data_IF_333107218838
#
_entry.id   IF_333107218838
#
_cell.length_a   1.000
_cell.length_b   1.000
_cell.length_c   1.000
_cell.angle_alpha   90.00
_cell.angle_beta   90.00
_cell.angle_gamma   90.00
#
_symmetry.space_group_name_H-M   'P 1'
#
loop_
_entity.id
_entity.type
_entity.pdbx_description
1 polymer ?
#
# COMPACT_ATOMS: atom_id res chain seq x y z
N UNK A 1 16.73 6.79 49.36
CA UNK A 1 15.65 5.80 49.87
C UNK A 1 15.70 4.85 48.66
N UNK A 2 15.78 3.32 49.59
CA UNK A 2 15.77 2.05 48.80
C UNK A 2 14.70 1.24 47.93
N UNK A 3 13.93 1.75 47.39
CA UNK A 3 12.69 1.34 46.15
C UNK A 3 13.08 -0.47 46.47
N UNK A 4 12.50 -1.65 47.24
CA UNK A 4 12.03 -2.93 46.89
C UNK A 4 11.64 -3.03 45.95
N UNK A 5 11.92 -3.95 45.35
CA UNK A 5 11.45 -4.32 44.07
C UNK A 5 10.34 -5.74 44.68
N UNK A 6 8.77 -5.77 44.66
CA UNK A 6 8.01 -6.90 45.06
C UNK A 6 7.88 -7.45 43.60
N UNK A 7 8.41 -8.58 43.77
CA UNK A 7 8.49 -9.82 43.29
C UNK A 7 7.39 -10.58 43.82
N UNK A 8 5.82 -10.43 42.88
CA UNK A 8 4.93 -11.34 43.74
C UNK A 8 4.86 -12.50 42.42
N UNK A 9 5.03 -14.02 43.56
CA UNK A 9 4.73 -15.22 43.14
C UNK A 9 3.04 -15.52 43.13
N UNK A 10 2.49 -16.12 41.89
CA UNK A 10 1.47 -16.02 41.87
C UNK A 10 0.84 -17.56 42.54
N UNK A 11 0.08 -17.43 43.10
CA UNK A 11 -0.73 -18.77 43.80
C UNK A 11 -1.53 -19.39 43.21
N UNK A 12 -2.12 -21.06 42.53
CA UNK A 12 -2.87 -20.95 42.23
C UNK A 12 -4.11 -20.76 42.78
N UNK A 13 -5.41 -20.42 41.55
CA UNK A 13 -6.61 -20.34 42.36
C UNK A 13 -7.23 -21.57 41.52
N UNK A 14 -7.74 -22.29 42.65
CA UNK A 14 -8.84 -23.53 42.47
C UNK A 14 -9.53 -23.37 42.24
N UNK A 15 -10.30 -23.06 41.16
CA UNK A 15 -11.83 -23.12 40.74
C UNK A 15 -12.80 -23.94 41.65
N UNK A 16 -13.49 -23.51 42.81
CA UNK A 16 -14.32 -23.99 43.53
C UNK A 16 -15.79 -23.84 42.70
N UNK A 17 -16.53 -24.59 42.24
CA UNK A 17 -17.76 -24.75 41.18
C UNK A 17 -18.88 -24.90 42.82
N UNK A 18 -19.64 -24.28 42.90
CA UNK A 18 -20.79 -24.41 43.96
C UNK A 18 -21.65 -24.01 43.11
N UNK A 19 -22.70 -25.54 42.96
CA UNK A 19 -23.96 -25.01 42.26
C UNK A 19 -24.95 -24.67 43.51
N UNK A 20 -26.05 -23.62 43.30
CA UNK A 20 -27.20 -23.73 43.82
C UNK A 20 -28.31 -23.34 43.31
N UNK A 21 -29.24 -24.27 42.92
CA UNK A 21 -30.41 -23.92 42.15
C UNK A 21 -31.30 -23.21 43.27
N UNK A 22 -31.98 -22.29 43.56
CA UNK A 22 -33.61 -21.77 42.71
C UNK A 22 -34.27 -20.49 42.98
N UNK A 23 -35.42 -20.93 42.37
CA UNK A 23 -36.33 -19.64 42.74
C UNK A 23 -36.29 -18.48 41.71
N UNK A 24 -37.42 -18.58 40.47
CA UNK A 24 -37.59 -17.09 39.71
C UNK A 24 -37.84 -15.90 40.28
N UNK A 25 -37.45 -15.16 39.02
CA UNK A 25 -38.27 -13.75 38.85
C UNK A 25 -37.99 -13.03 37.41
N UNK A 26 -38.60 -12.35 37.06
CA UNK A 26 -39.11 -12.45 35.78
C UNK A 26 -37.91 -11.67 34.75
N UNK A 27 -38.50 -11.81 33.71
CA UNK A 27 -37.35 -11.14 32.49
C UNK A 27 -37.47 -9.24 32.37
N UNK A 28 -36.12 -9.19 32.57
CA UNK A 28 -35.79 -7.50 32.54
C UNK A 28 -34.66 -7.56 31.26
N UNK A 29 -34.37 -7.21 30.54
CA UNK A 29 -33.26 -6.44 30.28
C UNK A 29 -32.09 -7.59 29.72
N UNK A 30 -31.67 -8.65 28.99
CA UNK A 30 -30.85 -8.91 27.98
C UNK A 30 -30.21 -7.82 27.86
N UNK A 31 -29.19 -6.88 28.75
CA UNK A 31 -28.04 -6.26 27.75
C UNK A 31 -27.06 -6.86 27.08
N UNK A 32 -27.28 -7.01 25.86
CA UNK A 32 -26.04 -7.30 24.87
C UNK A 32 -24.79 -6.47 25.42
N UNK A 33 -23.86 -7.31 26.19
CA UNK A 33 -22.98 -6.93 26.47
C UNK A 33 -22.07 -7.27 25.05
N UNK A 34 -21.56 -6.27 24.31
CA UNK A 34 -20.97 -6.62 23.12
C UNK A 34 -19.63 -6.56 24.10
N UNK A 35 -19.15 -8.26 23.55
CA UNK A 35 -17.87 -9.29 23.82
C UNK A 35 -17.08 -8.22 23.27
N UNK A 36 -16.24 -7.30 23.73
CA UNK A 36 -15.00 -6.34 23.18
C UNK A 36 -13.97 -7.67 23.01
N UNK A 37 -13.51 -7.95 21.99
CA UNK A 37 -12.52 -8.58 21.56
C UNK A 37 -11.37 -8.29 22.55
N UNK A 38 -10.77 -9.41 23.53
CA UNK A 38 -9.42 -9.33 24.03
C UNK A 38 -8.00 -8.17 23.34
N UNK A 39 -7.36 -7.23 23.47
CA UNK A 39 -6.35 -6.63 23.31
C UNK A 39 -5.54 -7.24 23.21
N UNK A 40 -4.81 -7.42 21.95
CA UNK A 40 -3.42 -8.10 21.61
C UNK A 40 -2.20 -7.02 21.98
N UNK A 41 -1.13 -8.12 22.21
CA UNK A 41 0.33 -7.12 21.85
C UNK A 41 1.00 -7.72 20.62
N UNK A 42 1.08 -6.60 19.65
CA UNK A 42 1.80 -7.42 19.18
C UNK A 42 3.12 -8.23 18.77
N UNK A 43 3.53 -8.75 18.14
CA UNK A 43 4.93 -9.48 18.34
C UNK A 43 6.20 -8.35 18.36
N UNK A 44 7.44 -9.11 18.89
CA UNK A 44 8.50 -7.83 19.10
C UNK A 44 9.40 -8.33 18.21
N UNK A 45 10.44 -7.39 17.51
CA UNK A 45 11.33 -7.79 16.97
C UNK A 45 12.53 -6.86 17.94
N UNK A 46 13.74 -7.29 18.30
CA UNK A 46 14.98 -6.75 19.02
C UNK A 46 16.08 -7.00 18.70
N UNK A 47 16.77 -5.71 18.60
CA UNK A 47 18.27 -6.22 18.24
C UNK A 47 19.05 -5.74 19.13
N UNK A 48 20.69 -5.90 19.24
CA UNK A 48 21.64 -5.21 19.92
C UNK A 48 23.21 -5.58 19.66
N UNK A 49 24.01 -5.35 19.62
CA UNK A 49 25.49 -5.64 19.39
C UNK A 49 25.73 -6.90 20.59
N UNK A 50 26.44 -7.88 19.68
CA UNK A 50 26.45 -9.49 20.05
C UNK A 50 27.44 -9.17 21.60
N UNK A 51 28.12 -8.37 21.90
CA UNK A 51 28.62 -8.23 24.07
C UNK A 51 27.94 -7.28 24.76
N UNK A 52 26.78 -6.84 23.83
CA UNK A 52 25.74 -6.11 24.84
C UNK A 52 24.47 -6.43 25.40
N UNK A 53 24.05 -6.03 26.63
CA UNK A 53 22.67 -6.40 26.72
C UNK A 53 21.60 -5.21 26.13
N UNK A 54 20.68 -6.36 25.32
CA UNK A 54 19.39 -5.55 24.96
C UNK A 54 18.42 -5.30 26.30
N UNK A 55 18.17 -3.56 26.18
CA UNK A 55 17.20 -3.16 27.29
C UNK A 55 15.63 -3.60 26.13
N UNK A 56 14.22 -3.45 27.41
CA UNK A 56 12.95 -2.96 26.98
C UNK A 56 13.10 -1.54 27.76
N UNK A 57 11.71 -0.87 26.97
CA UNK A 57 11.09 -0.01 27.46
C UNK A 57 9.45 -0.22 27.09
N UNK A 58 9.03 0.35 27.77
CA UNK A 58 6.91 0.71 28.02
C UNK A 58 6.79 0.78 26.62
N UNK A 59 7.63 1.20 25.33
CA UNK A 59 7.24 1.69 24.14
C UNK A 59 7.34 0.63 23.13
N UNK A 60 7.81 -0.41 23.88
CA UNK A 60 8.08 -1.79 23.11
C UNK A 60 6.73 -2.33 23.18
N UNK A 61 6.10 -2.54 23.63
CA UNK A 61 4.41 -3.24 24.21
C UNK A 61 4.02 -2.92 23.34
N UNK A 62 3.93 -2.60 22.25
CA UNK A 62 2.15 -1.72 21.41
C UNK A 62 1.43 -2.67 21.41
N UNK A 63 0.09 -2.39 22.06
CA UNK A 63 -0.99 -2.62 22.34
C UNK A 63 -2.37 -2.34 21.38
N UNK A 64 -2.72 -3.54 20.77
CA UNK A 64 -3.35 -3.25 19.29
C UNK A 64 -5.23 -3.44 20.00
N UNK A 65 -6.27 -2.26 19.72
CA UNK A 65 -7.57 -2.53 20.54
C UNK A 65 -7.50 -1.55 21.42
N UNK A 66 -8.63 -1.71 22.34
CA UNK A 66 -8.79 -1.10 23.50
C UNK A 66 -7.89 -1.32 24.29
N UNK A 67 -7.39 -1.17 25.26
CA UNK A 67 -6.62 -1.52 26.86
C UNK A 67 -5.66 -1.20 27.02
N UNK A 68 -5.11 -0.88 27.79
CA UNK A 68 -4.28 -0.58 29.15
C UNK A 68 -3.26 -2.10 29.43
N UNK A 69 -1.98 -2.43 28.75
CA UNK A 69 -1.67 -3.40 29.64
C UNK A 69 -0.81 -3.24 30.67
N UNK A 70 -1.27 -4.06 31.86
CA UNK A 70 -1.08 -3.87 33.02
C UNK A 70 0.75 -4.40 33.27
N UNK A 71 0.92 -5.52 33.29
CA UNK A 71 1.93 -6.72 33.42
C UNK A 71 2.13 -7.81 32.16
N UNK A 72 2.99 -7.91 32.08
CA UNK A 72 3.97 -9.41 31.46
C UNK A 72 3.66 -10.51 31.78
N UNK A 73 3.39 -12.16 31.99
CA UNK A 73 4.05 -13.02 32.46
C UNK A 73 4.67 -13.54 31.50
N UNK A 74 6.28 -14.05 31.84
CA UNK A 74 7.08 -14.90 30.90
C UNK A 74 6.45 -16.01 31.14
N UNK A 75 6.00 -16.72 29.85
CA UNK A 75 6.00 -17.80 29.35
C UNK A 75 7.00 -18.69 29.06
N UNK A 76 7.92 -18.48 28.36
CA UNK A 76 9.34 -18.95 28.07
C UNK A 76 10.35 -18.26 27.37
N UNK A 77 11.87 -18.42 28.50
CA UNK A 77 13.11 -18.07 28.63
C UNK A 77 13.71 -18.45 26.96
N UNK A 78 14.84 -17.18 26.62
CA UNK A 78 15.48 -17.39 25.71
C UNK A 78 16.42 -18.58 25.75
N UNK A 79 16.98 -19.53 24.85
CA UNK A 79 18.18 -19.93 25.07
C UNK A 79 19.14 -20.13 26.14
N UNK A 80 19.44 -20.64 26.80
CA UNK A 80 20.39 -20.57 28.21
C UNK A 80 22.03 -20.41 27.15
N UNK A 81 22.08 -21.61 26.63
CA UNK A 81 23.35 -21.19 25.84
C UNK A 81 23.52 -19.84 24.55
N UNK A 82 22.72 -18.73 24.56
CA UNK A 82 22.66 -17.91 23.49
C UNK A 82 23.34 -16.51 25.12
N UNK A 83 21.70 -16.45 25.87
CA UNK A 83 21.82 -15.15 27.03
C UNK A 83 20.65 -15.83 27.96
N UNK A 84 20.75 -14.91 28.92
CA UNK A 84 19.35 -15.02 30.14
C UNK A 84 19.18 -13.65 30.21
N UNK A 85 17.34 -13.54 30.41
CA UNK A 85 16.31 -12.31 30.91
C UNK A 85 17.11 -12.17 32.35
N UNK A 86 17.08 -10.41 32.71
CA UNK A 86 17.22 -10.65 33.83
C UNK A 86 16.11 -9.43 34.30
N UNK A 87 15.93 -9.16 35.53
CA UNK A 87 14.65 -7.87 35.87
C UNK A 87 15.88 -6.92 37.07
N UNK A 88 16.39 -5.95 36.58
CA UNK A 88 17.66 -5.21 37.14
C UNK A 88 18.68 -6.57 37.42
N UNK A 89 18.81 -6.83 38.36
CA UNK A 89 19.95 -7.65 39.45
C UNK A 89 19.46 -9.57 39.65
N UNK A 90 18.29 -9.39 39.14
CA UNK A 90 17.91 -10.66 39.44
C UNK A 90 17.42 -11.53 38.38
N UNK A 91 17.86 -12.85 38.09
CA UNK A 91 17.49 -14.15 37.01
C UNK A 91 15.96 -13.77 36.86
N UNK A 92 15.35 -14.15 35.70
CA UNK A 92 13.75 -14.09 35.58
C UNK A 92 13.07 -15.32 35.43
N UNK A 93 12.36 -16.05 35.24
CA UNK A 93 11.54 -17.33 35.66
C UNK A 93 10.81 -17.59 34.98
N UNK A 94 10.14 -18.64 34.46
CA UNK A 94 9.07 -18.89 33.38
C UNK A 94 7.78 -18.44 34.75
N UNK A 95 6.92 -18.15 34.55
CA UNK A 95 5.66 -17.07 35.58
C UNK A 95 6.26 -16.21 36.34
N UNK A 96 7.59 -15.93 35.61
CA UNK A 96 7.25 -14.14 36.73
C UNK A 96 6.46 -13.65 36.21
N UNK A 97 5.75 -12.14 36.59
CA UNK A 97 5.04 -11.22 36.74
C UNK A 97 5.88 -9.91 36.44
N UNK A 98 6.25 -9.25 35.68
CA UNK A 98 6.93 -7.85 35.47
C UNK A 98 6.03 -6.93 35.25
N UNK A 99 5.58 -6.31 36.17
CA UNK A 99 4.85 -5.18 35.99
C UNK A 99 5.32 -3.61 35.04
N UNK A 100 4.62 -3.53 33.97
CA UNK A 100 4.69 -2.19 33.04
C UNK A 100 5.71 -1.02 33.42
N UNK A 101 5.52 -0.65 34.70
CA UNK A 101 6.21 0.19 35.29
C UNK A 101 7.31 0.11 35.42
N UNK A 102 7.87 -1.36 35.52
CA UNK A 102 9.17 -1.99 36.17
C UNK A 102 10.01 -2.40 34.62
N UNK A 103 9.49 -2.53 33.31
CA UNK A 103 9.32 -3.02 32.36
C UNK A 103 10.90 -2.46 31.87
N UNK A 104 11.23 -0.70 32.41
CA UNK A 104 12.31 -0.21 31.71
C UNK A 104 14.01 -1.39 32.47
N UNK A 105 13.24 -2.22 33.56
CA UNK A 105 14.49 -2.97 34.16
C UNK A 105 14.71 -4.08 33.67
N UNK A 106 13.91 -4.86 32.54
CA UNK A 106 14.04 -5.82 31.70
C UNK A 106 15.19 -5.76 30.83
N UNK A 107 16.13 -7.05 30.64
CA UNK A 107 17.29 -7.03 29.58
C UNK A 107 17.37 -8.06 29.09
N UNK A 108 17.94 -8.43 27.99
CA UNK A 108 18.51 -9.85 27.63
C UNK A 108 20.52 -9.51 27.44
N UNK A 109 20.68 -10.33 28.28
CA UNK A 109 22.11 -10.49 28.49
C UNK A 109 22.78 -11.27 27.75
N UNK A 110 23.19 -11.43 26.94
CA UNK A 110 23.88 -12.26 25.61
C UNK A 110 24.68 -13.07 26.42
N UNK A 111 25.59 -14.56 26.41
CA UNK A 111 27.00 -15.03 26.89
C UNK A 111 28.14 -13.77 25.79
N UNK A 112 29.52 -14.28 26.68
CA UNK A 112 30.61 -13.63 26.26
C UNK A 112 30.80 -14.11 24.64
N UNK A 113 30.56 -15.84 24.89
CA UNK A 113 30.63 -16.47 23.68
C UNK A 113 28.97 -17.09 23.25
N UNK A 114 27.75 -16.69 22.51
CA UNK A 114 26.95 -17.06 22.85
C UNK A 114 27.18 -18.69 21.40
N UNK A 115 25.98 -19.60 21.44
CA UNK A 115 25.88 -20.27 21.04
C UNK A 115 25.39 -20.33 19.49
N UNK A 116 24.95 -18.83 19.13
CA UNK A 116 24.19 -18.35 18.20
C UNK A 116 24.10 -16.88 18.26
N UNK A 117 23.27 -16.12 16.80
CA UNK A 117 23.47 -15.04 17.21
C UNK A 117 21.57 -14.27 17.24
N UNK A 118 21.15 -15.63 17.37
CA UNK A 118 19.45 -15.48 17.57
C UNK A 118 19.06 -16.06 18.95
N UNK A 119 18.06 -15.02 19.67
CA UNK A 119 17.05 -15.82 20.75
C UNK A 119 15.71 -15.23 20.88
N UNK A 120 14.87 -15.87 21.46
CA UNK A 120 13.23 -15.59 21.53
C UNK A 120 13.06 -15.93 23.16
N UNK A 121 12.04 -15.34 23.33
CA UNK A 121 11.21 -15.63 24.12
C UNK A 121 9.88 -15.24 24.51
N UNK A 122 8.55 -16.07 24.89
CA UNK A 122 7.45 -15.40 25.02
C UNK A 122 7.07 -15.28 26.37
N UNK A 123 6.12 -13.84 25.92
CA UNK A 123 5.45 -13.58 27.78
C UNK A 123 3.80 -13.81 27.33
N UNK A 124 2.89 -13.75 27.68
CA UNK A 124 1.14 -13.88 28.62
C UNK A 124 1.05 -12.12 28.78
N UNK A 125 0.37 -10.94 27.86
CA UNK A 125 -0.05 -9.96 28.60
C UNK A 125 -1.17 -9.90 29.21
N UNK A 126 -1.15 -9.31 30.37
CA UNK A 126 -2.30 -9.24 31.16
C UNK A 126 -2.58 -7.53 31.42
N UNK A 127 -4.16 -7.37 30.99
CA UNK A 127 -4.72 -5.69 30.83
C UNK A 127 -5.30 -5.59 32.16
N UNK A 128 -5.08 -3.92 32.73
CA UNK A 128 -5.98 -3.31 33.34
C UNK A 128 -7.07 -3.78 34.12
N UNK A 129 -8.08 -4.31 33.11
CA UNK A 129 -9.08 -5.00 33.21
C UNK A 129 -9.21 -6.31 33.75
N UNK A 130 -8.10 -7.28 34.65
CA UNK A 130 -8.04 -8.16 34.61
C UNK A 130 -7.92 -9.35 33.40
N UNK A 131 -8.23 -9.20 32.08
CA UNK A 131 -7.91 -9.80 30.68
C UNK A 131 -6.79 -10.42 30.90
N UNK A 132 -6.36 -11.62 30.06
CA UNK A 132 -5.01 -12.04 29.17
C UNK A 132 -4.91 -12.39 27.94
N UNK A 133 -4.13 -11.77 27.57
CA UNK A 133 -3.65 -12.13 26.11
C UNK A 133 -3.36 -13.24 25.70
N UNK A 134 -3.08 -13.70 24.51
CA UNK A 134 -1.84 -14.87 23.79
C UNK A 134 -0.60 -14.53 24.04
N UNK A 135 -0.35 -15.39 24.23
CA UNK A 135 1.35 -15.44 24.26
C UNK A 135 2.07 -14.69 23.01
N UNK A 136 2.56 -14.22 23.38
CA UNK A 136 3.10 -13.04 22.30
C UNK A 136 5.08 -13.23 22.03
N UNK A 137 5.30 -13.46 20.81
CA UNK A 137 7.10 -13.27 21.16
C UNK A 137 7.74 -12.76 20.74
N UNK A 138 8.64 -12.90 21.57
CA UNK A 138 10.15 -11.73 21.33
C UNK A 138 11.05 -12.18 20.63
N UNK A 139 11.46 -12.06 19.27
CA UNK A 139 12.80 -12.13 18.62
C UNK A 139 13.70 -11.52 19.22
N UNK A 140 15.21 -11.85 19.47
CA UNK A 140 16.24 -11.26 19.93
C UNK A 140 17.53 -11.47 18.76
N UNK A 141 18.05 -10.50 17.80
CA UNK A 141 18.92 -10.32 17.06
C UNK A 141 20.37 -9.91 17.69
N UNK A 142 21.67 -10.75 18.00
CA UNK A 142 22.56 -10.38 18.44
C UNK A 142 23.61 -10.19 17.05
N UNK A 143 23.96 -8.89 17.11
CA UNK A 143 24.06 -8.15 15.53
C UNK A 143 25.97 -7.86 15.90
N UNK A 144 26.59 -8.99 14.60
CA UNK A 144 27.84 -8.54 15.02
C UNK A 144 28.54 -6.82 14.52
N UNK A 145 27.94 -6.33 13.22
CA UNK A 145 28.19 -5.04 12.98
C UNK A 145 26.42 -4.27 13.42
N UNK A 146 26.67 -2.88 13.52
CA UNK A 146 25.50 -1.81 13.75
C UNK A 146 24.30 -2.31 12.12
N UNK A 147 23.70 -1.89 12.71
CA UNK A 147 22.58 -1.92 11.89
C UNK A 147 22.04 -0.52 11.58
N UNK A 148 21.43 -0.07 10.71
CA UNK A 148 20.78 1.54 10.73
C UNK A 148 19.45 1.43 10.84
N UNK A 149 18.51 2.38 11.71
CA UNK A 149 16.86 2.11 11.20
C UNK A 149 16.81 2.45 9.78
N UNK A 150 15.66 2.26 9.49
CA UNK A 150 14.89 2.44 7.44
C UNK A 150 14.64 4.24 7.91
N UNK A 151 14.79 4.80 6.89
CA UNK A 151 13.98 6.00 7.08
C UNK A 151 12.47 6.23 5.40
N UNK A 152 11.36 6.32 6.42
CA UNK A 152 10.62 6.55 5.76
C UNK A 152 9.94 7.75 5.77
N UNK A 153 9.34 8.27 4.48
CA UNK A 153 8.70 9.01 3.53
C UNK A 153 7.56 9.39 3.90
N UNK A 154 6.79 11.12 4.30
CA UNK A 154 5.81 11.11 4.41
C UNK A 154 5.02 11.05 2.54
N UNK A 155 4.08 10.58 2.54
CA UNK A 155 3.27 10.79 1.32
C UNK A 155 1.72 11.29 1.61
N UNK A 156 1.62 11.79 -0.04
CA UNK A 156 0.45 12.86 -0.62
C UNK A 156 -0.86 11.87 -1.40
N UNK A 157 -2.28 11.66 -1.13
CA UNK A 157 -2.73 10.72 -2.00
C UNK A 157 -4.04 11.78 -1.92
N UNK A 158 -4.34 11.79 -3.58
CA UNK A 158 -5.90 12.30 -3.84
C UNK A 158 -6.52 10.85 -3.92
N UNK A 159 -7.74 10.75 -3.41
CA UNK A 159 -9.09 10.08 -4.30
C UNK A 159 -9.94 10.94 -4.09
N UNK A 160 -11.44 9.95 -5.11
CA UNK A 160 -12.97 10.56 -4.85
C UNK A 160 -13.77 10.32 -3.70
N UNK A 161 -14.48 10.55 -3.24
CA UNK A 161 -15.88 10.44 -2.32
C UNK A 161 -16.38 9.16 -2.82
N UNK A 162 -16.08 8.13 -1.64
CA UNK A 162 -16.45 6.47 -2.31
C UNK A 162 -15.27 5.76 -3.02
N UNK A 163 -14.41 6.07 -3.23
CA UNK A 163 -13.29 5.30 -4.30
C UNK A 163 -12.29 5.49 -3.79
N UNK A 164 -11.93 3.77 -3.57
CA UNK A 164 -10.98 3.72 -2.91
C UNK A 164 -8.99 4.19 -3.77
N UNK A 165 -8.33 4.08 -3.25
CA UNK A 165 -7.12 4.32 -3.93
C UNK A 165 -5.72 3.48 -3.59
N UNK A 166 -5.34 2.90 -4.27
CA UNK A 166 -4.21 1.97 -3.97
C UNK A 166 -2.70 3.21 -3.94
N UNK A 167 -2.44 2.33 -2.84
CA UNK A 167 -0.40 3.28 -3.30
C UNK A 167 0.14 2.29 -2.16
N UNK A 168 1.53 2.61 -2.64
CA UNK A 168 3.01 2.49 -1.97
C UNK A 168 3.63 2.94 -0.87
N UNK A 169 3.19 2.16 0.77
CA UNK A 169 4.78 3.29 1.28
C UNK A 169 5.99 3.04 0.69
N UNK A 170 6.71 4.13 1.21
CA UNK A 170 7.97 4.80 0.97
C UNK A 170 8.97 4.42 1.78
N UNK A 171 10.08 3.73 1.67
CA UNK A 171 11.16 4.23 2.94
C UNK A 171 12.66 3.04 2.29
N UNK A 172 13.58 3.74 2.51
CA UNK A 172 14.96 3.34 2.42
C UNK A 172 15.41 2.83 3.32
N UNK A 173 16.34 1.56 3.54
CA UNK A 173 16.77 1.27 4.40
C UNK A 173 18.52 1.18 4.13
N UNK A 174 19.66 2.08 5.32
CA UNK A 174 20.81 2.07 4.60
C UNK A 174 21.60 0.92 4.60
N UNK A 175 21.40 0.17 5.29
CA UNK A 175 22.05 -1.50 4.64
C UNK A 175 20.96 -2.16 3.59
N UNK A 176 20.19 -2.10 2.94
CA UNK A 176 19.26 -2.63 2.01
C UNK A 176 18.27 -3.69 2.51
N UNK A 177 18.04 -3.21 3.14
CA UNK A 177 17.41 -4.39 4.25
C UNK A 177 16.13 -4.90 4.21
N UNK A 178 15.01 -5.68 3.45
CA UNK A 178 13.92 -6.00 3.74
C UNK A 178 13.14 -5.39 4.69
N UNK A 179 12.28 -4.89 3.85
CA UNK A 179 11.34 -3.50 4.75
C UNK A 179 9.60 -4.43 4.97
N UNK A 180 9.10 -4.12 6.08
CA UNK A 180 7.92 -4.64 6.55
C UNK A 180 7.37 -3.02 7.31
N UNK A 181 5.89 -2.57 7.13
CA UNK A 181 5.15 -1.92 7.21
C UNK A 181 4.42 -1.83 7.94
N UNK A 182 4.10 -1.12 9.25
CA UNK A 182 2.80 -0.95 10.39
C UNK A 182 2.53 0.50 10.38
N UNK A 183 0.64 0.32 10.20
CA UNK A 183 0.21 1.49 10.74
C UNK A 183 0.29 2.19 12.22
N UNK A 184 0.40 2.95 12.57
CA UNK A 184 0.32 2.98 14.17
C UNK A 184 -0.85 4.11 14.62
N UNK A 185 -1.52 5.24 13.54
CA UNK A 185 -2.46 5.39 13.48
C UNK A 185 -3.43 5.48 12.57
N UNK A 186 -4.68 4.96 12.74
CA UNK A 186 -5.46 4.81 12.14
C UNK A 186 -6.32 6.28 11.23
N UNK A 187 -6.73 6.20 10.10
CA UNK A 187 -7.50 7.50 9.90
C UNK A 187 -8.62 7.56 10.36
N UNK A 188 -8.93 8.64 10.49
CA UNK A 188 -10.76 9.21 10.61
C UNK A 188 -11.55 9.21 9.50
N UNK A 189 -11.54 8.94 8.58
CA UNK A 189 -12.63 9.39 7.58
C UNK A 189 -12.46 8.09 6.86
N UNK A 190 -11.60 7.06 6.55
CA UNK A 190 -11.65 6.09 5.92
C UNK A 190 -11.06 4.44 6.46
N UNK A 191 -10.91 3.32 6.13
CA UNK A 191 -9.93 2.45 6.47
C UNK A 191 -8.99 2.21 5.58
N UNK A 192 -7.31 1.28 5.98
CA UNK A 192 -6.62 0.98 5.44
C UNK A 192 -6.65 -0.37 5.50
N UNK A 193 -6.70 -0.84 4.43
CA UNK A 193 -6.13 -2.49 4.43
C UNK A 193 -4.19 -2.67 3.57
N UNK A 194 -3.81 -3.87 4.21
CA UNK A 194 -2.64 -3.89 4.19
C UNK A 194 -2.33 -5.52 3.60
N UNK A 195 -1.52 -5.91 2.78
CA UNK A 195 -1.71 -7.33 2.79
C UNK A 195 -0.90 -8.12 3.94
N UNK A 196 -1.20 -9.36 4.72
CA UNK A 196 -0.52 -9.62 5.60
C UNK A 196 0.93 -10.00 5.29
N UNK A 197 1.49 -10.11 4.41
CA UNK A 197 2.75 -10.47 4.54
C UNK A 197 3.40 -8.47 4.63
N UNK A 198 2.74 -7.69 4.78
CA UNK A 198 3.75 -6.40 5.52
C UNK A 198 4.00 -5.87 4.61
N UNK A 199 3.64 -5.91 3.17
CA UNK A 199 4.38 -6.06 1.65
C UNK A 199 3.98 -4.01 1.73
N UNK A 200 4.59 -3.33 0.74
CA UNK A 200 4.47 -1.95 1.02
C UNK A 200 3.50 -1.33 0.43
N UNK A 201 2.74 -2.19 0.04
CA UNK A 201 1.37 -1.35 -0.54
C UNK A 201 -0.27 -1.56 0.01
N UNK A 202 -0.69 -0.56 -0.36
CA UNK A 202 -1.65 -0.59 0.71
C UNK A 202 -3.20 -0.05 0.13
N UNK A 203 -3.99 -0.20 0.30
CA UNK A 203 -5.59 0.41 0.18
C UNK A 203 -6.51 1.43 1.02
N UNK A 204 -6.56 2.74 0.50
CA UNK A 204 -7.41 3.61 1.71
C UNK A 204 -8.53 3.24 0.83
N UNK A 205 -9.50 3.20 1.62
CA UNK A 205 -11.29 3.15 1.17
C UNK A 205 -11.80 4.30 2.22
N UNK A 206 -12.25 5.47 1.63
CA UNK A 206 -13.09 6.18 2.19
C UNK A 206 -13.88 5.72 2.52
N UNK A 207 -14.86 6.32 4.42
CA UNK A 207 -16.12 5.32 4.67
C UNK A 207 -17.12 5.97 3.65
N UNK A 208 -18.04 6.11 3.78
CA UNK A 208 -19.61 6.46 2.86
C UNK A 208 -19.74 7.85 3.06
N UNK A 209 -19.72 8.24 1.67
CA UNK A 209 -19.98 10.03 1.64
C UNK A 209 -19.30 10.83 2.28
N UNK A 210 -18.23 10.51 2.97
CA UNK A 210 -16.92 11.20 3.56
C UNK A 210 -16.35 12.07 2.30
N UNK A 211 -15.84 13.24 2.48
CA UNK A 211 -15.13 14.27 1.82
C UNK A 211 -14.00 14.99 2.65
N UNK A 212 -13.21 15.91 2.48
CA UNK A 212 -12.23 16.41 3.02
C UNK A 212 -10.75 15.91 3.31
N UNK A 213 -10.09 16.28 3.95
CA UNK A 213 -8.43 15.81 4.95
C UNK A 213 -8.63 14.82 5.25
N UNK A 214 -7.88 13.83 5.37
CA UNK A 214 -7.74 12.76 6.51
C UNK A 214 -6.53 12.02 6.32
N UNK A 215 -5.46 11.48 7.22
CA UNK A 215 -4.39 11.26 7.17
C UNK A 215 -4.23 10.19 8.25
N UNK A 216 -3.17 9.43 8.44
CA UNK A 216 -2.71 8.02 9.26
C UNK A 216 -1.43 7.97 8.99
N UNK A 217 -0.58 7.44 10.21
CA UNK A 217 1.29 7.20 9.87
C UNK A 217 1.55 6.00 10.16
N UNK A 218 2.63 5.75 9.57
CA UNK A 218 3.12 4.32 9.57
C UNK A 218 4.95 4.30 9.69
N UNK A 219 5.40 3.49 10.00
CA UNK A 219 6.44 2.82 10.22
C UNK A 219 7.13 2.25 9.04
N UNK A 220 7.92 1.97 8.82
CA UNK A 220 8.91 0.89 8.08
C UNK A 220 9.77 0.41 9.50
N UNK A 221 10.02 -1.39 9.61
CA UNK A 221 10.46 -2.25 10.05
C UNK A 221 11.70 -3.07 9.38
N UNK A 222 12.73 -3.32 9.31
CA UNK A 222 13.97 -3.93 9.17
C UNK A 222 14.09 -5.58 9.37
N UNK A 223 14.53 -6.38 8.56
CA UNK A 223 14.52 -7.70 8.80
C UNK A 223 15.17 -7.80 10.46
N UNK A 224 15.64 -6.98 11.22
CA UNK A 224 16.33 -7.10 12.77
C UNK A 224 15.55 -6.95 13.71
N UNK A 225 14.42 -5.68 13.06
CA UNK A 225 13.52 -4.83 13.79
C UNK A 225 13.90 -3.19 14.40
N UNK A 226 14.97 -3.02 13.44
CA UNK A 226 14.88 -1.23 14.00
C UNK A 226 13.45 -0.87 12.86
N UNK A 227 13.19 0.48 13.62
CA UNK A 227 11.66 0.51 13.49
C UNK A 227 12.38 2.35 13.00
N UNK A 228 11.77 2.73 11.66
CA UNK A 228 11.53 3.82 11.52
C UNK A 228 11.05 5.42 12.46
N UNK A 229 11.53 6.65 12.26
CA UNK A 229 10.88 7.55 12.74
C UNK A 229 9.29 7.43 11.80
N UNK A 230 7.99 8.09 13.07
CA UNK A 230 6.75 7.56 12.20
C UNK A 230 6.69 8.51 10.57
N UNK A 231 6.28 7.98 9.53
CA UNK A 231 5.81 8.91 8.58
C UNK A 231 4.44 9.09 8.40
N UNK A 232 4.19 10.12 7.79
CA UNK A 232 2.41 10.28 7.24
C UNK A 232 1.76 10.67 6.04
N UNK A 233 1.17 9.70 5.85
CA UNK A 233 0.04 9.86 4.37
C UNK A 233 -0.83 10.45 5.00
N UNK A 234 -1.04 11.49 4.17
CA UNK A 234 -1.48 12.80 4.00
C UNK A 234 -2.92 12.42 2.83
N UNK A 235 -3.97 12.16 3.33
CA UNK A 235 -5.23 11.92 2.08
C UNK A 235 -5.98 13.35 1.77
N UNK A 236 -6.39 13.17 0.54
CA UNK A 236 -7.40 14.52 -0.18
C UNK A 236 -8.57 13.78 -0.25
N UNK A 237 -9.41 13.56 0.23
CA UNK A 237 -11.01 12.92 -0.45
C UNK A 237 -11.57 14.33 -1.11
N UNK A 238 -11.91 13.85 -2.64
CA UNK A 238 -12.78 15.36 -2.92
C UNK A 238 -13.73 14.47 -3.75
N UNK A 239 -14.89 15.39 -3.68
CA UNK A 239 -16.39 15.40 -4.64
C UNK A 239 -16.03 15.42 -6.04
N UNK A 240 -16.19 14.03 -6.74
CA UNK A 240 -16.21 14.21 -7.96
C UNK A 240 -17.24 15.39 -8.65
N UNK A 241 -16.45 16.33 -9.34
CA UNK A 241 -17.05 17.41 -10.52
C UNK A 241 -18.01 16.81 -12.02
N UNK A 242 -18.32 14.76 -11.68
CA UNK A 242 -18.94 14.95 -12.84
C UNK A 242 -20.16 14.21 -11.76
N UNK A 243 -21.24 13.81 -12.83
CA UNK A 243 -22.38 13.10 -12.34
C UNK A 243 -22.64 11.49 -12.46
N UNK A 244 -21.10 11.28 -13.39
CA UNK A 244 -20.82 9.79 -13.92
C UNK A 244 -20.95 8.72 -12.21
N UNK A 245 -21.28 8.08 -11.69
CA UNK A 245 -21.47 6.99 -11.43
C UNK A 245 -21.02 5.72 -11.83
N UNK A 246 -20.14 4.89 -11.70
CA UNK A 246 -20.08 3.71 -12.26
C UNK A 246 -20.57 2.30 -11.64
N UNK A 247 -21.56 1.50 -12.13
CA UNK A 247 -22.20 0.13 -11.61
C UNK A 247 -21.08 -1.12 -11.35
N UNK A 248 -19.88 -0.94 -11.94
CA UNK A 248 -19.26 -2.35 -12.50
C UNK A 248 -17.55 -1.75 -11.69
N UNK A 249 -17.29 -0.68 -11.28
CA UNK A 249 -15.70 0.02 -10.60
C UNK A 249 -16.01 0.02 -9.20
N UNK A 250 -16.76 -0.99 -8.43
CA UNK A 250 -16.65 -0.74 -6.61
C UNK A 250 -15.29 -2.07 -6.83
N UNK A 251 -14.63 -0.98 -6.16
CA UNK A 251 -13.36 -2.03 -5.33
C UNK A 251 -11.73 -2.06 -6.86
N UNK A 252 -12.82 -1.51 -7.87
CA UNK A 252 -11.34 -1.62 -8.70
C UNK A 252 -10.52 -0.87 -8.82
N UNK A 253 -9.34 -0.75 -8.95
CA UNK A 253 -7.98 -0.07 -8.48
C UNK A 253 -8.09 1.41 -9.62
N UNK A 254 -8.54 0.82 -11.10
CA UNK A 254 -8.92 1.86 -11.84
C UNK A 254 -10.28 2.74 -11.46
N UNK A 255 -10.64 2.64 -10.81
CA UNK A 255 -11.77 3.80 -10.18
C UNK A 255 -11.82 4.93 -10.04
N UNK A 256 -10.65 5.35 -9.54
CA UNK A 256 -9.98 6.81 -9.34
C UNK A 256 -9.92 7.44 -10.93
N UNK A 257 -8.99 6.48 -11.63
CA UNK A 257 -8.62 7.17 -12.93
C UNK A 257 -10.06 7.28 -13.69
N UNK A 258 -11.12 5.96 -13.85
CA UNK A 258 -12.08 6.24 -14.43
C UNK A 258 -13.15 7.94 -14.38
N UNK A 259 -13.02 7.95 -13.15
CA UNK A 259 -13.83 9.20 -12.69
C UNK A 259 -13.01 10.57 -13.04
N UNK A 260 -11.62 10.37 -12.88
CA UNK A 260 -11.03 11.45 -13.52
C UNK A 260 -11.21 11.40 -14.87
N UNK A 261 -11.07 10.48 -16.11
CA UNK A 261 -11.23 10.86 -17.40
C UNK A 261 -12.55 11.17 -17.90
N UNK A 262 -13.55 10.97 -16.82
CA UNK A 262 -15.14 11.28 -17.05
C UNK A 262 -14.94 12.88 -16.75
N UNK A 263 -14.39 13.26 -16.04
CA UNK A 263 -14.72 14.95 -15.40
C UNK A 263 -13.98 15.77 -16.30
N UNK A 264 -12.93 15.37 -17.27
CA UNK A 264 -12.11 15.70 -18.45
C UNK A 264 -12.78 15.30 -19.52
N UNK A 265 -13.68 14.37 -19.68
CA UNK A 265 -14.37 14.51 -21.25
C UNK A 265 -13.98 13.92 -21.94
N UNK A 266 -12.68 12.87 -21.25
CA UNK A 266 -11.77 11.94 -22.47
C UNK A 266 -12.62 10.69 -22.73
N UNK A 267 -13.28 10.36 -21.63
CA UNK A 267 -14.04 9.03 -21.59
C UNK A 267 -15.37 9.04 -20.28
N UNK A 268 -16.06 8.34 -21.37
CA UNK A 268 -17.42 8.39 -20.20
C UNK A 268 -17.84 6.61 -19.57
N UNK A 269 -17.22 5.80 -20.36
CA UNK A 269 -18.14 4.56 -20.71
C UNK A 269 -19.52 4.89 -21.21
N UNK A 270 -20.23 3.16 -21.29
CA UNK A 270 -21.46 3.43 -21.68
C UNK A 270 -22.58 3.46 -20.83
N UNK A 271 -23.53 4.16 -21.11
CA UNK A 271 -24.90 4.38 -20.22
C UNK A 271 -25.96 3.70 -20.63
N UNK A 272 -26.13 2.90 -19.78
CA UNK A 272 -27.25 1.58 -19.70
C UNK A 272 -28.67 1.31 -18.98
N UNK A 273 -29.99 2.01 -18.89
CA UNK A 273 -30.32 1.85 -18.40
C UNK A 273 -30.73 3.16 -16.72
N UNK A 274 -29.59 4.47 -17.51
CA UNK A 274 -29.15 5.29 -16.28
C UNK A 274 -27.82 4.55 -15.46
N UNK A 275 -27.52 3.78 -15.49
CA UNK A 275 -26.31 3.36 -14.92
C UNK A 275 -24.98 3.30 -16.13
N UNK A 276 -24.00 4.10 -15.10
CA UNK A 276 -22.38 3.90 -16.42
C UNK A 276 -21.84 2.60 -15.99
N UNK A 277 -21.64 2.29 -16.95
CA UNK A 277 -20.43 0.85 -17.01
C UNK A 277 -19.35 1.20 -17.39
N UNK A 278 -17.82 0.95 -16.83
CA UNK A 278 -16.98 0.85 -17.16
C UNK A 278 -16.31 0.28 -18.30
N UNK A 279 -16.63 -1.11 -17.71
CA UNK A 279 -15.86 -2.20 -18.52
C UNK A 279 -14.80 -2.10 -18.14
N UNK A 280 -13.83 -2.23 -17.42
CA UNK A 280 -12.25 -2.34 -16.67
C UNK A 280 -11.74 -3.23 -17.64
N UNK A 281 -11.97 -4.70 -17.47
CA UNK A 281 -11.13 -5.55 -18.16
C UNK A 281 -11.25 -5.82 -19.61
N UNK A 282 -12.47 -4.75 -20.18
CA UNK A 282 -12.41 -4.93 -21.80
C UNK A 282 -11.22 -4.59 -22.46
N UNK A 283 -10.88 -4.83 -23.63
CA UNK A 283 -9.39 -4.60 -24.91
C UNK A 283 -10.15 -3.10 -25.00
N UNK A 284 -8.67 -2.36 -24.81
CA UNK A 284 -9.10 -1.06 -25.70
C UNK A 284 -8.61 -0.86 -27.10
N UNK A 285 -9.38 -0.79 -27.83
CA UNK A 285 -8.27 -0.92 -29.58
C UNK A 285 -7.76 0.60 -29.35
N UNK A 286 -6.84 0.61 -30.56
CA UNK A 286 -5.92 1.64 -31.16
C UNK A 286 -6.47 2.78 -31.57
N UNK A 287 -7.46 3.03 -32.13
CA UNK A 287 -8.44 3.96 -32.24
C UNK A 287 -8.88 4.34 -31.43
N UNK A 288 -9.51 4.06 -30.14
CA UNK A 288 -10.03 4.77 -28.75
C UNK A 288 -8.50 5.52 -28.33
N UNK A 289 -7.73 4.05 -28.34
CA UNK A 289 -6.48 5.08 -27.36
C UNK A 289 -5.83 5.92 -27.80
N UNK A 290 -5.73 6.41 -29.19
CA UNK A 290 -5.63 7.33 -29.67
C UNK A 290 -6.33 8.78 -29.69
N UNK A 291 -7.88 8.45 -29.80
CA UNK A 291 -8.59 9.75 -29.55
C UNK A 291 -8.37 9.56 -28.29
N UNK A 292 -8.20 9.22 -26.92
CA UNK A 292 -8.16 9.63 -25.29
C UNK A 292 -7.05 10.20 -25.23
N UNK A 293 -6.04 9.71 -26.04
CA UNK A 293 -4.38 10.43 -25.39
C UNK A 293 -4.15 11.11 -26.04
N UNK A 294 -5.00 12.00 -27.17
CA UNK A 294 -5.40 13.34 -27.85
C UNK A 294 -5.68 13.99 -27.13
N UNK A 295 -6.80 13.44 -26.49
CA UNK A 295 -8.04 14.56 -25.61
C UNK A 295 -7.06 14.99 -24.40
N UNK A 296 -6.98 14.18 -23.94
CA UNK A 296 -5.56 14.13 -22.60
C UNK A 296 -4.51 14.91 -22.84
N UNK A 297 -4.10 14.97 -24.24
CA UNK A 297 -2.68 15.62 -24.37
C UNK A 297 -3.39 17.13 -25.03
N UNK A 298 -4.65 17.67 -24.91
CA UNK A 298 -5.19 19.10 -25.55
C UNK A 298 -5.18 19.43 -26.89
N UNK A 299 -5.61 18.04 -27.65
CA UNK A 299 -4.97 18.08 -29.29
C UNK A 299 -6.20 18.09 -29.77
N UNK A 300 -6.81 18.54 -30.52
CA UNK A 300 -8.09 19.08 -31.28
C UNK A 300 -7.91 18.03 -32.68
N UNK A 301 -8.89 17.18 -32.74
CA UNK A 301 -9.00 16.65 -34.11
C UNK A 301 -9.26 17.18 -35.19
N UNK A 302 -8.34 16.58 -36.61
CA UNK A 302 -8.91 17.53 -37.78
C UNK A 302 -10.80 17.66 -38.32
N UNK A 303 -11.20 18.43 -38.38
CA UNK A 303 -12.50 18.60 -38.85
C UNK A 303 -12.75 17.63 -40.26
N UNK A 304 -13.99 17.40 -40.56
CA UNK A 304 -14.28 16.39 -41.89
C UNK A 304 -12.99 15.77 -42.56
N UNK A 305 -12.97 15.21 -41.95
CA UNK A 305 -11.84 14.21 -42.64
C UNK A 305 -12.43 12.63 -42.70
N UNK A 306 -12.96 12.18 -44.12
CA UNK A 306 -13.36 11.41 -45.01
C UNK A 306 -12.66 10.03 -45.50
N UNK A 307 -11.29 10.67 -45.08
CA UNK A 307 -10.19 8.94 -45.60
C UNK A 307 -8.62 9.85 -44.82
N UNK A 308 -8.07 8.48 -44.32
CA UNK A 308 -6.78 8.87 -43.75
C UNK A 308 -6.05 8.69 -44.92
N UNK A 309 -4.58 8.36 -44.21
CA UNK A 309 -3.28 8.16 -44.80
C UNK A 309 -3.53 6.83 -45.19
N UNK A 310 -3.65 6.02 -44.34
CA UNK A 310 -3.51 4.32 -44.29
C UNK A 310 -4.37 4.04 -45.14
N UNK A 311 -3.79 2.15 -45.99
CA UNK A 311 -3.94 1.39 -46.96
C UNK A 311 -5.54 0.57 -46.61
N UNK A 312 -5.49 0.96 -45.00
CA UNK A 312 -6.81 0.14 -44.40
C UNK A 312 -7.94 0.55 -43.96
N UNK A 313 -7.77 2.25 -44.30
CA UNK A 313 -9.22 3.25 -44.16
C UNK A 313 -10.13 2.86 -44.51
N UNK A 314 -10.54 2.03 -44.88
CA UNK A 314 -11.97 1.22 -45.39
C UNK A 314 -12.59 0.65 -43.31
N UNK A 315 -11.30 0.07 -43.11
CA UNK A 315 -11.53 -0.51 -42.05
C UNK A 315 -11.23 0.28 -40.54
N UNK A 316 -10.88 1.33 -40.96
CA UNK A 316 -10.85 2.56 -39.68
C UNK A 316 -12.23 3.32 -39.40
N UNK A 317 -12.97 2.77 -38.56
CA UNK A 317 -14.12 3.43 -38.32
C UNK A 317 -14.41 5.45 -38.33
N UNK A 318 -15.64 5.42 -38.97
CA UNK A 318 -15.66 7.00 -39.27
C UNK A 318 -15.51 8.27 -38.37
N UNK A 319 -15.58 7.74 -37.16
CA UNK A 319 -15.33 8.42 -35.84
C UNK A 319 -14.02 8.33 -35.07
N UNK A 320 -13.13 7.59 -35.53
CA UNK A 320 -11.86 7.40 -35.43
C UNK A 320 -11.16 7.76 -36.36
N UNK A 321 -11.41 8.47 -38.29
CA UNK A 321 -10.44 9.06 -39.18
C UNK A 321 -10.18 10.25 -38.75
N UNK A 322 -10.71 11.37 -37.87
CA UNK A 322 -10.15 12.73 -37.21
C UNK A 322 -8.72 12.48 -36.60
N UNK A 323 -9.41 11.82 -35.55
CA UNK A 323 -8.32 11.60 -34.35
C UNK A 323 -6.70 10.80 -35.32
N UNK A 324 -6.91 9.57 -36.04
CA UNK A 324 -5.67 8.95 -36.75
C UNK A 324 -5.20 9.71 -37.88
N UNK A 325 -5.61 10.50 -38.50
CA UNK A 325 -5.48 11.35 -39.29
C UNK A 325 -4.45 12.85 -38.59
N UNK A 326 -4.62 13.17 -37.79
CA UNK A 326 -4.64 14.26 -36.93
C UNK A 326 -3.00 13.69 -35.96
N UNK A 327 -3.30 12.67 -35.08
CA UNK A 327 -2.37 12.01 -35.01
C UNK A 327 -0.91 11.35 -36.03
N UNK A 328 -1.26 11.08 -37.00
CA UNK A 328 -0.37 11.05 -38.56
C UNK A 328 0.07 12.31 -38.93
N UNK A 329 -0.61 13.11 -38.86
CA UNK A 329 0.00 14.53 -38.99
C UNK A 329 0.75 15.45 -37.79
N UNK A 330 0.72 15.17 -36.86
CA UNK A 330 1.41 15.11 -35.55
C UNK A 330 2.57 14.14 -35.23
N UNK A 331 2.89 13.31 -35.88
CA UNK A 331 3.74 12.65 -35.77
C UNK A 331 3.76 11.67 -34.59
N UNK A 332 2.54 11.28 -34.16
CA UNK A 332 2.30 10.42 -32.66
C UNK A 332 2.35 9.12 -33.41
N UNK A 333 1.76 8.41 -34.47
CA UNK A 333 1.48 7.44 -34.83
C UNK A 333 2.32 7.33 -36.47
N UNK A 334 2.38 6.40 -36.62
CA UNK A 334 2.91 5.89 -38.03
C UNK A 334 2.64 4.45 -39.07
N UNK A 335 1.91 3.95 -37.83
CA UNK A 335 1.19 3.12 -38.74
C UNK A 335 2.45 1.75 -38.65
N UNK A 336 1.75 0.57 -39.26
CA UNK A 336 2.61 -1.11 -39.58
C UNK A 336 2.93 -1.11 -40.93
N UNK A 337 3.69 -2.21 -41.19
CA UNK A 337 4.10 -2.70 -42.53
C UNK A 337 3.08 -3.90 -42.69
N UNK A 338 2.30 -3.82 -43.18
CA UNK A 338 1.16 -5.29 -43.51
C UNK A 338 2.01 -6.30 -44.49
N UNK A 339 2.03 -7.64 -44.82
CA UNK A 339 2.28 -8.98 -45.28
C UNK A 339 2.66 -8.17 -46.88
N UNK A 340 1.91 -7.48 -47.36
CA UNK A 340 2.12 -6.73 -48.87
C UNK A 340 2.92 -5.50 -48.99
N UNK A 341 3.36 -5.35 -47.53
CA UNK A 341 4.27 -3.58 -47.51
C UNK A 341 3.59 -2.71 -47.58
N UNK A 342 1.85 -2.54 -47.39
CA UNK A 342 1.15 -1.46 -47.44
C UNK A 342 1.29 -1.08 -45.75
N UNK A 343 1.27 0.70 -46.31
CA UNK A 343 0.83 1.25 -44.15
C UNK A 343 -0.15 1.35 -43.76
N UNK A 344 -0.62 0.52 -42.93
CA UNK A 344 -1.75 0.15 -41.93
C UNK A 344 -1.75 0.71 -41.18
N UNK A 345 -3.04 1.10 -39.74
CA UNK A 345 -2.81 1.39 -38.46
C UNK A 345 -3.81 0.43 -37.82
N UNK A 346 -4.84 -0.37 -38.35
CA UNK A 346 -5.28 -1.41 -37.63
C UNK A 346 -5.82 -0.54 -36.27
N UNK A 347 -7.07 0.21 -37.15
CA UNK A 347 -7.82 0.93 -35.42
C UNK A 347 -8.81 -0.07 -34.32
N UNK A 348 -8.90 -0.95 -34.85
CA UNK A 348 -9.64 -2.02 -33.86
C UNK A 348 -8.99 -2.98 -33.55
N UNK A 349 -7.73 -3.08 -33.51
CA UNK A 349 -6.62 -4.26 -33.18
C UNK A 349 -6.64 -3.43 -31.75
N UNK A 350 -6.68 -4.62 -30.20
CA UNK A 350 -5.98 -4.21 -29.42
C UNK A 350 -4.81 -2.96 -29.46
N UNK A 351 -4.81 -2.35 -28.32
CA UNK A 351 -3.53 -1.47 -28.25
C UNK A 351 -2.61 -2.19 -27.02
N UNK A 352 -1.00 -2.15 -27.67
CA UNK A 352 -0.21 -3.15 -26.32
C UNK A 352 -0.05 -1.64 -25.05
N UNK A 353 0.41 -2.30 -24.45
CA UNK A 353 1.24 -1.38 -23.09
C UNK A 353 2.22 0.06 -24.23
N UNK A 354 3.40 -1.10 -25.06
CA UNK A 354 5.00 -0.61 -25.40
C UNK A 354 3.89 0.68 -26.66
N UNK A 355 3.23 0.31 -27.27
CA UNK A 355 2.42 1.42 -28.09
C UNK A 355 1.53 2.61 -27.16
N UNK A 356 1.03 2.32 -26.14
CA UNK A 356 0.75 3.27 -25.61
C UNK A 356 1.39 4.69 -25.02
N UNK A 357 2.67 3.95 -24.87
CA UNK A 357 3.84 4.47 -23.98
C UNK A 357 4.50 5.16 -25.14
N UNK A 358 4.72 4.33 -26.18
CA UNK A 358 5.11 5.25 -27.30
C UNK A 358 4.60 6.75 -27.81
N UNK A 359 3.32 6.34 -27.64
CA UNK A 359 1.96 7.70 -27.96
C UNK A 359 2.28 8.58 -27.20
N UNK A 360 2.26 8.36 -25.77
CA UNK A 360 1.75 9.28 -24.60
C UNK A 360 3.05 9.91 -24.60
N UNK A 361 4.48 9.40 -24.80
CA UNK A 361 6.04 9.96 -24.96
C UNK A 361 5.69 10.84 -25.59
N UNK A 362 5.13 10.39 -26.75
CA UNK A 362 4.80 11.87 -28.47
C UNK A 362 4.74 12.84 -27.94
N UNK A 363 3.02 12.18 -27.21
CA UNK A 363 1.87 13.45 -27.43
C UNK A 363 2.27 14.76 -25.94
N UNK A 364 3.06 14.07 -25.05
CA UNK A 364 3.43 14.90 -23.82
C UNK A 364 4.73 15.35 -23.72
N UNK A 365 5.54 15.29 -25.12
CA UNK A 365 7.16 15.52 -25.52
C UNK A 365 7.86 15.51 -24.22
N UNK A 366 7.96 14.36 -23.39
CA UNK A 366 8.83 13.84 -22.02
C UNK A 366 10.26 14.29 -22.64
N UNK A 367 10.73 15.61 -22.40
CA UNK A 367 12.36 15.42 -22.84
C UNK A 367 13.20 15.78 -22.05
N UNK A 368 12.32 16.04 -20.23
CA UNK A 368 13.00 16.62 -19.36
C UNK A 368 13.41 15.35 -18.08
N UNK A 369 13.19 14.44 -18.72
CA UNK A 369 13.92 13.39 -17.83
C UNK A 369 14.83 12.66 -18.78
N UNK A 370 15.85 11.84 -18.17
CA UNK A 370 16.88 11.10 -18.40
C UNK A 370 16.50 9.83 -18.13
N UNK A 371 16.07 9.32 -18.67
CA UNK A 371 15.99 7.09 -18.12
C UNK A 371 16.90 6.70 -18.80
N UNK A 372 17.57 5.25 -18.07
CA UNK A 372 18.13 4.78 -18.55
C UNK A 372 16.94 3.75 -19.41
N UNK A 373 17.88 2.99 -20.47
CA UNK A 373 16.82 2.39 -21.54
C UNK A 373 16.52 1.24 -20.55
N UNK A 374 15.30 0.56 -20.94
CA UNK A 374 14.93 -0.70 -19.80
C UNK A 374 15.30 -1.91 -20.90
N UNK A 375 16.34 -2.79 -20.27
CA UNK A 375 16.78 -3.99 -21.01
C UNK A 375 16.30 -5.29 -20.74
N UNK A 376 14.56 -5.36 -20.85
CA UNK A 376 13.78 -6.70 -20.44
C UNK A 376 13.50 -6.86 -21.52
N UNK A 377 13.97 -8.35 -21.58
CA UNK A 377 13.58 -9.51 -22.64
C UNK A 377 12.02 -9.25 -22.92
N UNK A 378 11.74 -9.28 -24.06
CA UNK A 378 10.15 -8.79 -25.01
C UNK A 378 9.82 -7.89 -25.08
N UNK A 379 10.54 -6.57 -24.56
CA UNK A 379 9.90 -5.39 -24.79
C UNK A 379 10.35 -5.01 -26.54
N UNK A 380 9.80 -4.52 -27.48
CA UNK A 380 9.83 -4.29 -29.04
C UNK A 380 10.94 -2.83 -29.02
N UNK A 381 11.85 -3.34 -29.82
CA UNK A 381 13.20 -3.03 -29.91
C UNK A 381 12.78 -0.97 -30.17
N UNK A 382 11.93 -0.68 -30.23
CA UNK A 382 11.59 0.47 -30.41
C UNK A 382 10.69 1.56 -29.47
N UNK A 383 10.40 0.40 -28.44
CA UNK A 383 9.45 1.03 -27.16
C UNK A 383 10.46 1.40 -25.53
N UNK A 384 11.67 0.39 -25.32
CA UNK A 384 12.03 0.76 -24.16
C UNK A 384 12.67 2.36 -23.66
N UNK A 385 13.35 3.31 -24.67
CA UNK A 385 13.15 4.77 -24.52
C UNK A 385 11.81 5.23 -23.45
N UNK A 386 10.97 5.17 -24.53
CA UNK A 386 9.38 5.71 -24.20
C UNK A 386 8.96 5.61 -23.12
N UNK A 387 9.24 3.69 -22.79
CA UNK A 387 8.43 3.12 -21.57
C UNK A 387 9.09 3.27 -20.49
N UNK A 388 10.58 3.51 -20.26
CA UNK A 388 11.69 4.09 -19.41
C UNK A 388 11.16 5.43 -19.06
N UNK A 389 10.99 6.19 -19.55
CA UNK A 389 10.82 8.16 -19.67
C UNK A 389 9.46 8.49 -18.63
N UNK A 390 8.43 7.00 -19.27
CA UNK A 390 6.79 7.14 -18.19
C UNK A 390 6.93 6.70 -17.20
N UNK A 391 7.97 5.67 -16.74
CA UNK A 391 7.97 4.60 -15.87
C UNK A 391 8.25 5.69 -14.90
N UNK A 392 9.74 6.69 -15.11
CA UNK A 392 10.60 7.74 -14.44
C UNK A 392 9.19 8.89 -13.91
N UNK A 393 8.51 8.80 -14.79
CA UNK A 393 7.31 9.91 -14.49
C UNK A 393 6.10 9.55 -13.64
N UNK A 394 6.69 8.36 -13.00
CA UNK A 394 5.33 7.31 -12.48
C UNK A 394 3.94 7.45 -13.47
N UNK A 395 3.74 7.60 -14.77
CA UNK A 395 3.15 7.17 -15.36
C UNK A 395 2.81 5.77 -15.69
N UNK A 396 4.01 5.23 -16.17
CA UNK A 396 3.32 3.90 -16.43
C UNK A 396 4.09 2.71 -15.36
N UNK A 397 3.61 2.00 -14.89
CA UNK A 397 4.27 0.58 -14.36
C UNK A 397 4.57 -0.60 -15.22
N UNK A 398 5.46 -0.48 -15.09
CA UNK A 398 6.21 -1.78 -15.42
C UNK A 398 5.89 -3.32 -15.44
N UNK A 399 4.98 -3.52 -14.36
CA UNK A 399 4.72 -4.85 -13.74
C UNK A 399 3.94 -5.75 -14.41
N UNK A 400 2.77 -5.13 -15.45
CA UNK A 400 2.00 -6.05 -16.24
C UNK A 400 2.95 -6.71 -17.43
N UNK A 401 4.20 -5.92 -18.03
CA UNK A 401 4.67 -6.66 -19.07
C UNK A 401 4.23 -5.56 -20.49
N UNK A 402 5.08 -5.04 -21.19
CA UNK A 402 4.97 -4.09 -21.87
C UNK A 402 4.58 -4.57 -23.64
N UNK A 403 4.08 -5.96 -23.43
CA UNK A 403 3.74 -6.73 -24.88
C UNK A 403 2.53 -6.88 -25.17
N UNK A 404 1.62 -7.04 -23.79
CA UNK A 404 -0.11 -7.33 -23.13
C UNK A 404 -0.97 -6.21 -23.97
N UNK A 405 -1.83 -6.95 -24.54
CA UNK A 405 -3.07 -5.81 -24.61
C UNK A 405 -3.60 -4.93 -23.47
N UNK A 406 -3.57 -3.71 -23.50
CA UNK A 406 -4.41 -2.63 -22.20
C UNK A 406 -5.78 -3.40 -22.20
N UNK A 407 -5.85 -3.28 -21.10
CA UNK A 407 -7.55 -3.48 -20.83
C UNK A 407 -8.03 -1.84 -20.38
N UNK A 408 -9.10 -1.19 -20.50
CA UNK A 408 -9.59 -0.02 -20.19
C UNK A 408 -9.20 0.38 -19.37
N UNK A 409 -8.93 -0.58 -17.91
CA UNK A 409 -8.70 0.04 -16.56
C UNK A 409 -7.16 0.35 -16.17
N UNK A 410 -6.27 -0.59 -16.95
CA UNK A 410 -4.88 0.23 -17.29
C UNK A 410 -4.84 1.20 -18.32
N UNK A 411 -5.57 1.33 -19.37
CA UNK A 411 -5.36 2.60 -20.33
C UNK A 411 -6.15 3.95 -19.36
N UNK A 412 -6.72 3.67 -18.85
CA UNK A 412 -7.31 4.78 -17.90
C UNK A 412 -6.26 5.07 -16.81
N UNK A 413 -5.79 4.40 -16.20
CA UNK A 413 -4.68 4.66 -15.14
C UNK A 413 -3.44 5.38 -15.61
N UNK A 414 -3.14 4.81 -17.27
CA UNK A 414 -1.92 5.14 -17.61
C UNK A 414 -2.02 6.77 -18.17
N UNK A 415 -3.52 6.54 -18.78
CA UNK A 415 -4.14 8.14 -19.09
C UNK A 415 -4.34 9.52 -18.06
N UNK A 416 -4.47 8.69 -16.59
CA UNK A 416 -4.59 9.76 -15.52
C UNK A 416 -3.17 9.97 -15.01
N UNK A 417 -2.37 8.90 -15.05
CA UNK A 417 -0.82 9.56 -14.74
C UNK A 417 -0.28 10.10 -15.77
N UNK A 418 -1.13 10.53 -17.11
CA UNK A 418 -0.64 11.36 -18.45
C UNK A 418 -1.21 12.55 -17.91
N UNK A 419 -2.35 13.19 -17.42
CA UNK A 419 -3.14 13.97 -16.56
C UNK A 419 -2.36 15.01 -15.40
N UNK A 420 -2.06 13.86 -14.49
CA UNK A 420 -1.49 14.23 -13.43
C UNK A 420 0.23 14.45 -13.80
N UNK A 421 1.21 13.91 -14.82
CA UNK A 421 2.23 14.89 -14.72
C UNK A 421 1.81 16.15 -15.41
N UNK A 422 1.02 16.16 -16.50
CA UNK A 422 0.75 17.48 -16.82
C UNK A 422 0.44 18.68 -16.12
N UNK A 423 -0.43 18.45 -15.22
CA UNK A 423 -1.03 19.17 -13.67
C UNK A 423 0.22 20.15 -13.46
N UNK A 424 0.79 18.57 -13.32
CA UNK A 424 2.68 19.16 -12.15
C UNK A 424 3.67 20.23 -12.70
N UNK A 425 3.57 20.17 -14.14
CA UNK A 425 4.19 20.64 -15.17
C UNK A 425 3.95 22.03 -15.53
N UNK A 426 2.49 22.14 -15.21
CA UNK A 426 1.48 23.53 -15.21
C UNK A 426 1.31 24.25 -14.10
N UNK A 427 1.69 23.59 -12.68
CA UNK A 427 1.53 23.77 -11.88
C UNK A 427 2.93 24.42 -10.81
N UNK A 428 3.82 24.38 -11.31
CA UNK A 428 5.57 24.51 -11.16
C UNK A 428 5.69 26.15 -11.79
N UNK A 429 5.06 26.69 -11.54
CA UNK A 429 5.28 28.43 -11.92
C UNK A 429 4.92 29.45 -11.58
N UNK A 430 4.78 28.94 -9.67
CA UNK A 430 4.57 29.72 -9.14
C UNK A 430 5.38 29.90 -7.27
#
# INVERSE_FOLDING_TARGET
MKHRVLLRRALPLAVLAAVLYSAGWPASAFFFQKDEAVPTVAAMTKNGPAAEPISFSEEDFVVEGSGKLDSIVIATLPDAAVGCLTLGAQGIQVGDVIAMEAVDGLRFTPLAAPAGLEAQFQFTPVFSDGRSGDAVTVELYLLAEANGAPVAENLELTTYKNVAVTAQFSAVDPEGDLLTYHILNKPARGAVTMPEDGSSEFVYTPYENKTGKDSFTYVAVDAVGNSSDPATVKIKIEKPNTKVTYADMDGDPAHKAAIRLAEEGIFVGECMGGAYFFQPDAAVTRGEFVAMAMNAAGMEALEDVERTGFADDVSIPTWAKPYVSSALKAGLVQGSRSSDGQVVFQAEEPITAAEAAVLLDRALQVTDVSADTLAEEGIPTWAPQSAAKLATCGVLSLDGGLSAPLTRGEAAELLCGALELQDSRDGGWF
#
